data_IF_219859530985
#
_entry.id   IF_219859530985
#
_cell.length_a   1.000
_cell.length_b   1.000
_cell.length_c   1.000
_cell.angle_alpha   90.00
_cell.angle_beta   90.00
_cell.angle_gamma   90.00
#
_symmetry.space_group_name_H-M   'P 1'
#
loop_
_entity.id
_entity.type
_entity.pdbx_description
1 polymer ?
#
# COMPACT_ATOMS: atom_id res chain seq x y z
N UNK A 1 -13.95 -20.94 -92.61
CA UNK A 1 -14.03 -22.32 -91.31
C UNK A 1 -12.90 -21.74 -90.23
N UNK A 2 -13.20 -20.97 -89.78
CA UNK A 2 -12.34 -19.93 -89.13
C UNK A 2 -12.49 -20.06 -87.27
N UNK A 3 -11.59 -20.89 -86.95
CA UNK A 3 -11.64 -21.27 -85.61
C UNK A 3 -11.03 -20.22 -84.11
N UNK A 4 -11.58 -19.39 -83.46
CA UNK A 4 -10.93 -18.68 -82.76
C UNK A 4 -11.03 -19.08 -81.37
N UNK A 5 -9.58 -19.30 -80.71
CA UNK A 5 -9.22 -19.46 -80.02
C UNK A 5 -9.00 -18.17 -78.64
N UNK A 6 -9.76 -18.05 -77.76
CA UNK A 6 -9.70 -17.03 -76.61
C UNK A 6 -8.98 -17.50 -75.69
N UNK A 7 -7.83 -16.77 -75.43
CA UNK A 7 -7.02 -16.93 -74.61
C UNK A 7 -7.54 -16.02 -73.39
N UNK A 8 -7.47 -16.93 -72.31
CA UNK A 8 -7.91 -16.25 -71.00
C UNK A 8 -7.07 -16.20 -70.27
N UNK A 9 -6.37 -14.85 -69.79
CA UNK A 9 -5.56 -14.51 -68.88
C UNK A 9 -5.96 -14.50 -67.45
N UNK A 10 -5.55 -15.72 -66.73
CA UNK A 10 -5.68 -15.69 -65.17
C UNK A 10 -4.91 -14.21 -64.54
N UNK A 11 -5.28 -13.53 -63.96
CA UNK A 11 -4.73 -12.57 -63.27
C UNK A 11 -4.75 -13.43 -61.38
N UNK A 12 -3.52 -13.70 -61.13
CA UNK A 12 -3.37 -13.99 -59.94
C UNK A 12 -3.36 -13.21 -59.36
N UNK A 13 -4.13 -12.43 -58.33
CA UNK A 13 -4.10 -11.33 -57.46
C UNK A 13 -3.18 -11.72 -56.41
N UNK A 14 -1.70 -11.64 -55.79
CA UNK A 14 -1.38 -11.66 -54.74
C UNK A 14 -2.36 -10.87 -53.79
N UNK A 15 -2.56 -11.69 -52.61
CA UNK A 15 -3.09 -10.66 -51.33
C UNK A 15 -1.94 -10.88 -50.53
N UNK A 16 -1.59 -9.74 -50.52
CA UNK A 16 -0.44 -9.58 -49.36
C UNK A 16 -1.52 -9.65 -47.71
N UNK A 17 -1.10 -10.60 -47.07
CA UNK A 17 -1.65 -10.41 -45.63
C UNK A 17 -1.09 -9.57 -45.17
N UNK A 18 -1.61 -8.53 -44.03
CA UNK A 18 -0.61 -7.75 -43.17
C UNK A 18 0.06 -8.22 -42.27
N UNK A 19 1.59 -8.71 -42.53
CA UNK A 19 2.11 -9.20 -41.35
C UNK A 19 2.14 -7.59 -40.29
N UNK A 20 1.01 -8.64 -39.10
CA UNK A 20 1.30 -8.18 -37.50
C UNK A 20 2.03 -8.16 -37.02
N UNK A 21 3.25 -6.77 -36.92
CA UNK A 21 3.79 -6.49 -36.32
C UNK A 21 3.98 -7.18 -34.70
N UNK A 22 4.47 -7.96 -34.35
CA UNK A 22 4.56 -8.36 -33.32
C UNK A 22 5.62 -7.40 -32.25
N UNK A 23 4.38 -6.31 -31.74
CA UNK A 23 4.99 -5.43 -31.08
C UNK A 23 5.87 -6.74 -30.09
N UNK A 24 6.80 -6.18 -29.66
CA UNK A 24 7.88 -6.76 -28.89
C UNK A 24 6.76 -6.94 -27.02
N UNK A 25 6.77 -7.75 -26.60
CA UNK A 25 6.48 -7.57 -25.18
C UNK A 25 7.26 -6.69 -24.42
N UNK A 26 7.19 -5.66 -24.33
CA UNK A 26 8.45 -4.73 -23.49
C UNK A 26 8.24 -5.16 -22.33
N UNK A 27 8.87 -6.10 -21.73
CA UNK A 27 8.63 -6.90 -20.60
C UNK A 27 8.50 -5.71 -19.48
N UNK A 28 7.45 -5.63 -18.72
CA UNK A 28 7.09 -3.94 -17.58
C UNK A 28 8.50 -4.83 -16.63
N UNK A 29 9.07 -3.37 -15.89
CA UNK A 29 10.58 -3.48 -15.35
C UNK A 29 9.60 -2.91 -14.23
N UNK A 30 9.83 -3.60 -12.85
CA UNK A 30 9.76 -3.28 -11.55
C UNK A 30 10.79 -3.15 -10.75
N UNK A 31 10.51 -2.35 -9.95
CA UNK A 31 11.45 -1.44 -9.25
C UNK A 31 11.10 -1.83 -7.89
N UNK A 32 11.85 -1.79 -6.90
CA UNK A 32 11.69 -1.86 -5.36
C UNK A 32 12.16 -0.27 -4.87
N UNK A 33 11.87 0.26 -4.09
CA UNK A 33 11.89 1.23 -3.25
C UNK A 33 11.92 1.36 -1.57
N UNK A 34 12.80 1.61 -0.54
CA UNK A 34 12.81 1.68 0.63
C UNK A 34 13.10 2.69 1.34
N UNK A 35 12.26 3.29 1.85
CA UNK A 35 12.05 4.26 2.97
C UNK A 35 13.24 3.47 4.61
N UNK A 36 14.30 4.69 4.60
CA UNK A 36 14.69 4.54 6.07
C UNK A 36 15.44 5.76 6.39
N UNK A 37 14.21 6.54 7.68
CA UNK A 37 14.61 7.97 7.95
C UNK A 37 14.06 8.76 6.93
N UNK A 38 15.24 9.93 6.29
CA UNK A 38 14.88 10.75 5.38
C UNK A 38 14.94 10.17 3.90
N UNK A 39 15.57 9.13 4.20
CA UNK A 39 17.12 8.17 2.84
C UNK A 39 15.54 7.50 2.29
N UNK A 40 15.32 7.15 0.44
CA UNK A 40 14.79 6.31 -0.31
C UNK A 40 15.98 5.87 -1.11
N UNK A 41 15.87 4.52 -1.00
CA UNK A 41 16.97 3.83 -1.55
C UNK A 41 16.08 2.89 -2.58
N UNK A 42 16.77 3.03 -4.02
CA UNK A 42 16.30 2.31 -5.19
C UNK A 42 16.58 1.01 -4.90
N UNK A 43 15.88 -0.19 -5.24
CA UNK A 43 16.19 -1.44 -5.65
C UNK A 43 16.11 -1.80 -7.02
N UNK A 44 16.81 -2.58 -8.22
CA UNK A 44 16.31 -3.31 -8.64
C UNK A 44 16.01 -4.58 -8.71
N UNK A 45 14.50 -5.29 -9.12
CA UNK A 45 14.63 -6.42 -9.04
C UNK A 45 14.34 -7.27 -10.18
N UNK A 46 14.99 -8.24 -9.42
CA UNK A 46 15.11 -9.76 -10.73
C UNK A 46 14.08 -10.60 -10.35
N UNK A 47 12.74 -10.69 -10.81
CA UNK A 47 11.72 -11.52 -10.75
C UNK A 47 11.63 -13.49 -10.48
N UNK A 48 13.06 -13.34 -11.75
CA UNK A 48 13.42 -14.90 -12.24
C UNK A 48 14.78 -15.18 -10.82
N UNK A 49 15.55 -14.53 -10.55
CA UNK A 49 16.20 -14.93 -9.51
C UNK A 49 15.46 -14.75 -8.07
N UNK A 50 14.96 -13.56 -8.00
CA UNK A 50 13.95 -13.54 -6.51
C UNK A 50 14.92 -12.64 -6.00
N UNK A 51 15.85 -11.67 -6.41
CA UNK A 51 17.01 -10.74 -5.89
C UNK A 51 16.70 -9.37 -5.56
N UNK A 52 17.28 -8.66 -4.56
CA UNK A 52 17.01 -6.68 -5.08
C UNK A 52 18.87 -6.77 -4.99
N UNK A 53 19.04 -5.72 -5.68
CA UNK A 53 20.42 -5.21 -6.07
C UNK A 53 20.17 -3.43 -5.28
N UNK A 54 20.98 -2.96 -4.43
CA UNK A 54 20.66 -1.82 -4.17
C UNK A 54 21.34 -0.84 -5.27
N UNK A 55 20.81 0.18 -5.54
CA UNK A 55 21.59 0.85 -7.08
C UNK A 55 21.91 2.59 -6.33
N UNK A 56 20.51 3.37 -6.40
CA UNK A 56 21.15 4.99 -5.84
C UNK A 56 19.91 5.16 -4.34
N UNK A 57 20.00 6.42 -4.32
CA UNK A 57 19.21 6.47 -2.67
C UNK A 57 19.34 8.14 -2.86
N UNK A 58 18.34 8.72 -2.72
CA UNK A 58 17.51 9.99 -2.42
C UNK A 58 16.92 10.35 -1.44
N UNK A 59 17.36 11.80 -1.02
CA UNK A 59 16.45 12.22 0.11
C UNK A 59 15.76 13.07 -0.26
N UNK A 60 14.71 12.80 1.07
CA UNK A 60 13.19 13.81 1.24
C UNK A 60 13.49 14.70 2.28
N UNK A 61 12.87 15.90 2.40
CA UNK A 61 13.11 16.59 3.61
C UNK A 61 13.23 16.70 5.29
N UNK A 62 12.54 15.49 5.18
CA UNK A 62 12.24 14.96 6.76
C UNK A 62 12.27 13.11 6.49
N UNK A 63 11.70 12.71 7.48
CA UNK A 63 11.63 11.09 7.60
C UNK A 63 10.07 10.42 6.89
N UNK A 64 10.35 9.74 6.37
CA UNK A 64 9.31 9.15 4.78
C UNK A 64 8.51 8.62 5.84
N UNK A 65 6.96 8.92 5.35
CA UNK A 65 5.87 8.52 5.67
C UNK A 65 5.05 7.20 5.15
N UNK A 66 5.36 7.77 3.63
CA UNK A 66 4.46 6.99 2.80
C UNK A 66 4.99 7.94 1.21
N UNK A 67 4.90 7.05 0.08
CA UNK A 67 4.66 7.25 -1.25
C UNK A 67 3.85 6.74 -2.06
N UNK A 68 3.57 7.49 -3.45
CA UNK A 68 2.28 6.59 -4.28
C UNK A 68 3.36 7.29 -5.40
N UNK A 69 2.96 6.15 -6.66
CA UNK A 69 3.88 6.90 -8.17
C UNK A 69 2.63 7.47 -8.81
N UNK A 70 2.56 8.29 -9.67
CA UNK A 70 1.83 8.94 -10.56
C UNK A 70 1.31 7.69 -11.54
N UNK A 71 0.27 7.64 -12.02
CA UNK A 71 -0.92 7.08 -12.99
C UNK A 71 0.38 6.71 -14.13
N UNK A 72 0.83 7.80 -14.85
CA UNK A 72 2.01 8.16 -15.71
C UNK A 72 3.10 7.15 -15.52
N UNK A 73 3.59 6.91 -14.23
CA UNK A 73 4.62 6.40 -13.52
C UNK A 73 6.03 7.12 -14.01
N UNK A 74 5.82 8.23 -14.64
CA UNK A 74 6.62 9.03 -14.66
C UNK A 74 7.15 9.99 -12.86
N UNK A 75 6.40 9.91 -12.35
CA UNK A 75 6.47 10.61 -10.96
C UNK A 75 6.35 9.51 -9.86
N UNK A 76 7.06 10.14 -9.02
CA UNK A 76 7.14 9.42 -7.62
C UNK A 76 6.73 10.50 -6.56
N UNK A 77 5.45 10.59 -5.39
CA UNK A 77 5.13 11.90 -4.65
C UNK A 77 5.76 11.09 -2.85
N UNK A 78 6.08 11.58 -2.71
CA UNK A 78 6.55 11.22 -1.06
C UNK A 78 6.20 12.44 -0.27
N UNK A 79 5.67 11.59 0.85
CA UNK A 79 5.29 12.41 2.06
C UNK A 79 6.29 12.37 3.03
N UNK A 80 6.55 13.13 3.77
CA UNK A 80 7.46 13.04 4.62
C UNK A 80 7.23 14.29 6.14
N UNK A 81 7.92 13.73 7.44
CA UNK A 81 7.82 14.74 8.48
C UNK A 81 8.88 14.29 9.50
N UNK A 82 9.26 15.30 10.59
CA UNK A 82 9.74 14.78 11.70
C UNK A 82 8.65 14.49 12.97
N UNK A 83 7.70 14.60 12.79
CA UNK A 83 6.62 14.23 13.70
C UNK A 83 7.01 12.75 14.24
N UNK A 84 6.57 12.59 14.86
CA UNK A 84 6.37 10.67 15.25
C UNK A 84 5.26 10.19 15.13
N UNK A 85 5.41 8.82 15.29
CA UNK A 85 4.45 7.84 15.52
C UNK A 85 3.34 8.38 16.13
N UNK A 86 1.97 8.27 15.94
CA UNK A 86 0.81 9.30 16.11
C UNK A 86 0.90 8.82 17.84
N UNK A 87 0.99 7.58 18.51
CA UNK A 87 1.48 7.27 19.95
C UNK A 87 2.86 8.23 21.05
N UNK A 88 3.32 8.62 19.69
CA UNK A 88 4.70 9.81 20.88
C UNK A 88 4.38 10.80 21.44
N UNK A 89 3.65 11.43 20.73
CA UNK A 89 3.10 12.67 21.02
C UNK A 89 4.37 13.98 20.44
N UNK A 90 4.66 13.23 19.68
CA UNK A 90 5.83 14.37 18.87
C UNK A 90 5.07 14.63 17.60
N UNK A 91 4.44 16.24 17.60
CA UNK A 91 4.19 16.54 16.26
C UNK A 91 4.88 17.26 15.31
N UNK A 92 6.18 17.56 15.68
CA UNK A 92 7.11 17.92 14.53
C UNK A 92 6.61 19.16 14.22
N UNK A 93 7.39 19.69 13.48
CA UNK A 93 7.35 21.19 12.68
C UNK A 93 7.69 21.12 11.06
N UNK A 94 8.40 20.11 10.50
CA UNK A 94 8.65 19.62 9.52
C UNK A 94 8.05 19.08 8.72
N UNK A 95 7.01 19.23 7.93
CA UNK A 95 5.93 18.22 6.63
C UNK A 95 5.68 18.52 5.24
N UNK A 96 6.01 17.65 4.57
CA UNK A 96 6.08 17.83 3.10
C UNK A 96 5.51 17.25 2.20
N UNK A 97 5.15 17.27 1.11
CA UNK A 97 5.28 16.54 0.16
C UNK A 97 5.99 16.61 -0.58
N UNK A 98 6.79 15.74 -1.61
CA UNK A 98 7.75 16.50 -2.41
C UNK A 98 7.65 15.42 -3.65
N UNK A 99 7.68 15.81 -5.07
CA UNK A 99 7.72 15.19 -6.29
C UNK A 99 9.25 14.55 -6.76
N UNK A 100 9.18 13.55 -7.03
CA UNK A 100 10.80 12.70 -7.77
C UNK A 100 10.15 12.47 -9.43
N UNK A 101 11.17 12.81 -9.84
CA UNK A 101 10.92 12.47 -11.45
C UNK A 101 11.91 11.26 -11.65
N UNK A 102 10.98 9.78 -11.98
CA UNK A 102 11.15 8.27 -12.28
C UNK A 102 12.06 8.30 -13.71
N UNK A 103 13.03 7.93 -13.78
CA UNK A 103 14.07 7.65 -15.01
C UNK A 103 13.11 6.41 -15.54
N UNK A 104 12.85 6.43 -17.08
CA UNK A 104 11.99 4.79 -17.19
C UNK A 104 12.58 4.09 -17.13
N UNK A 105 13.87 4.14 -17.65
CA UNK A 105 14.78 3.09 -17.71
C UNK A 105 15.32 1.84 -16.73
N UNK A 106 15.48 2.96 -15.65
CA UNK A 106 16.59 2.53 -14.29
C UNK A 106 15.46 2.46 -12.88
N UNK A 107 14.57 3.52 -13.04
CA UNK A 107 13.80 3.56 -11.97
C UNK A 107 14.52 4.91 -10.77
N UNK A 108 15.47 5.29 -11.10
CA UNK A 108 16.40 6.32 -10.83
C UNK A 108 15.72 7.68 -10.33
N UNK A 109 15.97 8.09 -9.14
CA UNK A 109 14.79 9.08 -8.80
C UNK A 109 15.72 10.88 -8.59
N UNK A 110 14.89 11.42 -9.28
CA UNK A 110 15.56 13.11 -8.94
C UNK A 110 14.46 13.99 -8.60
N UNK A 111 15.37 14.47 -7.83
CA UNK A 111 14.07 15.65 -7.18
C UNK A 111 12.86 16.60 -8.50
N UNK A 112 11.98 16.87 -8.52
CA UNK A 112 11.50 17.27 -9.46
C UNK A 112 10.62 18.41 -8.24
N UNK A 113 10.49 20.64 -8.88
CA UNK A 113 10.41 21.19 -8.25
C UNK A 113 10.38 21.28 -6.89
N UNK A 114 9.92 21.92 -6.33
CA UNK A 114 10.11 22.87 -4.88
C UNK A 114 8.82 21.52 -3.99
N UNK A 115 9.40 21.45 -2.57
CA UNK A 115 8.55 20.73 -2.09
C UNK A 115 7.68 21.43 -1.79
N UNK A 116 6.12 21.21 -1.17
CA UNK A 116 4.99 21.45 -0.82
C UNK A 116 5.04 21.01 0.62
N UNK A 117 5.16 22.31 1.21
CA UNK A 117 4.90 22.10 2.69
C UNK A 117 3.69 21.71 2.89
N UNK A 118 3.43 20.95 4.47
CA UNK A 118 2.26 20.66 4.65
C UNK A 118 2.11 21.00 6.18
N UNK A 119 0.27 20.98 6.76
CA UNK A 119 0.47 21.61 8.12
C UNK A 119 0.57 20.94 9.21
N UNK A 120 0.65 19.58 8.81
CA UNK A 120 0.95 18.54 10.01
C UNK A 120 1.15 17.14 9.68
N UNK A 121 1.86 16.18 10.08
CA UNK A 121 2.18 15.17 9.91
C UNK A 121 1.36 13.77 9.05
N UNK A 122 1.40 14.27 7.51
CA UNK A 122 1.05 13.22 6.81
C UNK A 122 1.25 11.80 7.08
N UNK A 123 0.47 10.89 7.11
CA UNK A 123 0.66 9.70 7.41
C UNK A 123 0.37 8.52 5.78
N UNK A 124 -0.45 8.94 5.32
CA UNK A 124 -0.36 8.25 3.69
C UNK A 124 -0.90 9.35 2.19
N UNK A 125 -0.66 9.48 1.28
CA UNK A 125 -0.84 9.79 -0.01
C UNK A 125 -1.60 9.07 -0.95
N UNK A 126 -2.23 9.55 -1.92
CA UNK A 126 -2.54 8.79 -3.20
C UNK A 126 -2.66 9.79 -4.00
N UNK A 127 -2.57 9.64 -5.50
CA UNK A 127 -3.08 10.04 -6.46
C UNK A 127 -3.92 9.57 -7.19
N UNK A 128 -5.05 10.59 -7.56
CA UNK A 128 -5.98 9.93 -8.44
C UNK A 128 -6.07 9.55 -10.04
N UNK A 129 -7.07 8.77 -10.51
CA UNK A 129 -6.88 7.88 -11.86
C UNK A 129 -6.38 8.71 -12.88
N UNK A 130 -6.67 9.72 -12.60
CA UNK A 130 -6.24 10.38 -13.74
C UNK A 130 -4.80 11.61 -13.48
N UNK A 131 -4.54 11.61 -12.77
CA UNK A 131 -2.95 12.33 -12.50
C UNK A 131 -3.21 13.42 -12.19
N UNK A 132 -4.50 14.05 -11.75
CA UNK A 132 -4.72 15.46 -11.42
C UNK A 132 -4.31 16.07 -10.57
N UNK A 133 -4.48 14.60 -9.12
CA UNK A 133 -4.53 15.29 -7.93
C UNK A 133 -3.83 13.91 -6.66
N UNK A 134 -3.47 14.97 -5.72
CA UNK A 134 -2.19 14.28 -4.72
C UNK A 134 -3.60 14.52 -3.30
N UNK A 135 -3.88 13.69 -2.92
CA UNK A 135 -4.63 13.23 -1.74
C UNK A 135 -3.71 12.86 -0.75
N UNK A 136 -4.06 13.54 0.44
CA UNK A 136 -3.08 13.29 1.68
C UNK A 136 -4.20 13.17 3.12
N UNK A 137 -3.74 12.10 3.61
CA UNK A 137 -4.29 11.84 5.00
C UNK A 137 -3.33 11.98 5.94
N UNK A 138 -4.06 12.88 7.25
CA UNK A 138 -3.21 13.21 8.72
C UNK A 138 -3.78 12.58 9.70
N UNK A 139 -3.23 12.14 10.32
CA UNK A 139 -3.52 11.21 11.75
C UNK A 139 -3.73 11.87 12.79
N UNK A 140 -2.97 13.06 13.07
CA UNK A 140 -3.66 13.95 14.49
C UNK A 140 -2.68 15.04 14.57
N UNK A 141 -3.67 16.13 13.81
CA UNK A 141 -5.09 16.32 13.83
C UNK A 141 -5.54 15.14 12.42
N UNK A 142 -6.91 14.77 12.98
CA UNK A 142 -7.26 13.94 11.65
C UNK A 142 -7.76 14.82 10.81
N UNK A 143 -7.59 14.54 9.48
CA UNK A 143 -7.89 15.53 8.05
C UNK A 143 -7.44 14.79 7.19
N UNK A 144 -7.61 15.57 6.27
CA UNK A 144 -7.10 15.18 4.85
C UNK A 144 -6.86 16.51 3.59
N UNK A 145 -6.18 16.53 2.99
CA UNK A 145 -5.94 17.55 1.76
C UNK A 145 -5.99 16.83 0.38
N UNK A 146 -6.34 17.92 -0.43
CA UNK A 146 -6.46 17.56 -2.02
C UNK A 146 -5.49 18.98 -2.46
N UNK A 147 -4.48 18.38 -3.05
CA UNK A 147 -3.28 19.63 -4.17
C UNK A 147 -3.52 19.10 -5.39
N UNK A 148 -3.84 20.16 -6.19
CA UNK A 148 -3.49 19.93 -7.48
C UNK A 148 -2.39 19.55 -8.31
N UNK A 149 -2.29 18.36 -9.26
CA UNK A 149 -0.83 18.06 -9.71
C UNK A 149 -0.71 18.86 -11.30
N UNK A 150 -0.05 19.66 -11.17
CA UNK A 150 0.24 20.23 -13.00
C UNK A 150 0.70 19.53 -14.23
N UNK A 151 0.62 19.44 -14.91
CA UNK A 151 0.74 18.97 -16.19
C UNK A 151 2.36 18.30 -16.24
N UNK A 152 3.41 19.41 -15.51
CA UNK A 152 4.71 18.54 -15.60
C UNK A 152 4.94 17.83 -14.30
N UNK A 153 3.89 17.43 -13.63
CA UNK A 153 4.08 16.66 -13.02
C UNK A 153 4.56 17.46 -10.87
N UNK A 154 4.99 19.00 -11.00
CA UNK A 154 4.71 19.84 -10.14
C UNK A 154 3.35 19.71 -9.00
N UNK A 155 3.50 20.21 -7.86
CA UNK A 155 2.82 20.51 -7.32
C UNK A 155 1.52 22.30 -7.36
N UNK A 156 0.92 21.77 -7.58
CA UNK A 156 -0.44 23.06 -7.61
C UNK A 156 -1.05 23.50 -6.46
N UNK A 157 -2.15 24.37 -6.52
CA UNK A 157 -3.14 24.93 -5.86
C UNK A 157 -3.66 23.96 -4.71
N UNK A 158 -3.79 24.01 -3.73
CA UNK A 158 -4.54 23.34 -2.62
C UNK A 158 -6.07 23.56 -3.01
N UNK A 159 -6.75 22.48 -3.05
CA UNK A 159 -8.44 22.44 -3.59
C UNK A 159 -9.07 22.89 -2.34
N UNK A 160 -10.10 23.65 -1.94
CA UNK A 160 -10.89 24.19 -1.27
C UNK A 160 -11.39 23.39 -1.50
N UNK A 161 -11.98 22.73 0.64
CA UNK A 161 -12.76 21.26 1.10
C UNK A 161 -14.12 22.39 1.33
N UNK A 162 -15.55 21.32 1.30
CA UNK A 162 -16.63 22.24 2.09
C UNK A 162 -15.77 22.05 3.61
N UNK A 163 -16.33 22.73 4.62
CA UNK A 163 -15.81 23.09 6.25
C UNK A 163 -16.98 21.91 7.09
N UNK A 164 -17.38 20.94 6.38
CA UNK A 164 -18.20 20.10 6.94
C UNK A 164 -17.93 18.88 6.35
N UNK A 165 -16.40 18.48 5.96
CA UNK A 165 -16.28 17.25 5.78
C UNK A 165 -15.62 16.54 7.22
N UNK A 166 -16.52 15.17 7.31
CA UNK A 166 -16.04 14.11 7.93
C UNK A 166 -14.59 13.41 7.48
N UNK A 167 -13.73 13.65 8.80
CA UNK A 167 -12.27 12.86 8.48
C UNK A 167 -12.05 12.32 9.73
N UNK A 168 -13.26 11.84 10.45
CA UNK A 168 -13.30 11.05 11.52
C UNK A 168 -12.50 11.10 12.76
N UNK A 169 -11.60 10.01 13.17
CA UNK A 169 -10.46 10.21 14.19
C UNK A 169 -9.40 9.41 13.92
N UNK A 170 -8.34 10.00 13.97
CA UNK A 170 -6.69 8.74 13.34
C UNK A 170 -7.09 8.39 12.09
N UNK A 171 -7.14 9.39 10.82
CA UNK A 171 -7.01 8.79 9.72
C UNK A 171 -6.08 8.30 9.19
N UNK A 172 -6.10 7.07 8.37
CA UNK A 172 -4.86 6.42 8.21
C UNK A 172 -4.31 6.20 6.63
N UNK A 173 -5.61 5.78 6.12
CA UNK A 173 -5.23 6.04 4.34
C UNK A 173 -6.13 6.59 3.87
N UNK A 174 -5.95 7.01 3.42
CA UNK A 174 -6.76 7.38 1.64
C UNK A 174 -6.65 7.11 0.02
N UNK A 175 -7.74 6.71 -0.71
CA UNK A 175 -7.47 5.91 -1.48
C UNK A 175 -8.63 6.27 -2.50
N UNK A 176 -8.48 6.70 -3.88
CA UNK A 176 -9.47 7.41 -5.01
C UNK A 176 -10.21 5.96 -5.11
N UNK A 177 -11.21 6.10 -5.96
CA UNK A 177 -12.20 4.24 -6.39
C UNK A 177 -11.47 3.94 -7.72
N UNK A 178 -11.37 2.89 -8.05
CA UNK A 178 -10.93 2.56 -9.51
C UNK A 178 -11.58 3.24 -10.63
N UNK A 179 -12.78 3.99 -10.69
CA UNK A 179 -13.80 4.83 -11.05
C UNK A 179 -13.49 6.28 -11.27
N UNK A 180 -12.53 6.64 -10.51
CA UNK A 180 -11.96 8.05 -10.02
C UNK A 180 -13.56 8.84 -9.49
N UNK A 181 -14.24 7.92 -9.11
CA UNK A 181 -15.69 8.79 -8.51
C UNK A 181 -15.59 9.05 -6.90
N UNK A 182 -15.46 8.11 -6.32
CA UNK A 182 -15.15 8.34 -4.82
C UNK A 182 -14.07 8.29 -4.61
N UNK A 183 -13.71 8.54 -3.31
CA UNK A 183 -12.41 8.62 -2.11
C UNK A 183 -13.23 7.79 -0.52
N UNK A 184 -12.12 6.74 -0.53
CA UNK A 184 -12.21 6.31 0.95
C UNK A 184 -11.18 6.63 1.62
N UNK A 185 -11.69 6.96 2.89
CA UNK A 185 -10.48 7.55 4.10
C UNK A 185 -10.96 6.16 5.09
N UNK A 186 -10.00 5.43 5.62
CA UNK A 186 -10.06 4.51 6.62
C UNK A 186 -9.32 5.54 7.74
N UNK A 187 -10.58 5.76 8.83
CA UNK A 187 -9.86 6.61 10.20
C UNK A 187 -10.27 5.15 11.14
N UNK A 188 -8.84 5.00 12.15
CA UNK A 188 -8.49 3.96 12.96
C UNK A 188 -9.22 3.79 14.41
N UNK A 189 -9.88 4.92 14.47
CA UNK A 189 -10.27 5.87 16.00
C UNK A 189 -8.87 5.35 16.67
N UNK A 190 -9.04 5.00 18.09
CA UNK A 190 -8.35 4.80 19.39
C UNK A 190 -8.97 3.82 20.21
N UNK A 191 -8.14 2.66 20.99
CA UNK A 191 -8.48 1.96 21.91
C UNK A 191 -8.03 2.25 23.32
N UNK A 192 -7.88 3.99 23.45
CA UNK A 192 -7.06 4.08 24.41
C UNK A 192 -6.68 3.16 25.38
N UNK A 193 -6.22 3.06 26.11
CA UNK A 193 -5.91 2.68 27.40
C UNK A 193 -6.01 3.86 28.81
N UNK A 194 -6.53 3.92 29.57
CA UNK A 194 -6.67 4.67 30.55
C UNK A 194 -7.76 5.75 30.81
N UNK A 195 -7.16 7.13 30.92
CA UNK A 195 -8.38 8.22 30.93
C UNK A 195 -8.30 8.63 29.57
N UNK A 196 -7.89 8.84 28.42
CA UNK A 196 -8.19 8.94 27.29
C UNK A 196 -9.47 8.40 27.00
N UNK A 197 -10.51 9.81 25.72
CA UNK A 197 -11.93 8.81 25.49
C UNK A 197 -10.98 8.01 24.23
N UNK A 198 -12.14 6.86 24.49
CA UNK A 198 -11.85 6.00 22.88
C UNK A 198 -12.69 6.48 21.88
N UNK A 199 -12.28 6.41 20.90
CA UNK A 199 -12.68 7.20 19.78
C UNK A 199 -13.04 6.46 18.54
N UNK A 200 -14.31 6.38 18.23
CA UNK A 200 -14.85 5.07 17.03
C UNK A 200 -13.76 5.35 16.38
N UNK A 201 -13.68 4.04 15.48
CA UNK A 201 -12.71 3.56 14.07
C UNK A 201 -13.75 4.12 13.05
N UNK A 202 -13.51 4.17 11.65
CA UNK A 202 -14.46 4.29 10.68
C UNK A 202 -13.93 4.42 9.16
N UNK A 203 -15.01 3.80 7.87
CA UNK A 203 -14.31 4.03 7.25
C UNK A 203 -15.31 5.06 6.22
N UNK A 204 -15.21 6.06 5.99
CA UNK A 204 -15.56 7.58 5.43
C UNK A 204 -15.61 7.60 3.69
N UNK A 205 -16.65 7.45 3.37
CA UNK A 205 -16.73 7.82 1.73
C UNK A 205 -17.31 8.76 0.82
N UNK A 206 -16.80 9.29 0.08
CA UNK A 206 -16.67 11.09 -0.41
C UNK A 206 -16.91 10.57 -1.69
N UNK A 207 -18.28 11.50 -2.28
CA UNK A 207 -17.87 11.84 -3.98
C UNK A 207 -16.87 12.40 -4.08
N UNK A 208 -15.96 12.01 -5.45
CA UNK A 208 -14.72 13.08 -5.60
C UNK A 208 -14.61 13.73 -7.24
N UNK A 209 -15.32 14.76 -7.26
CA UNK A 209 -14.99 15.39 -8.45
C UNK A 209 -14.25 16.66 -8.83
N UNK A 210 -13.60 16.49 -9.76
CA UNK A 210 -12.21 18.20 -9.79
C UNK A 210 -11.52 18.52 -8.55
N UNK A 211 -11.54 17.27 -7.88
CA UNK A 211 -10.61 17.36 -6.72
C UNK A 211 -11.56 17.94 -5.50
N UNK A 212 -12.47 18.34 -5.91
CA UNK A 212 -13.62 18.62 -4.39
C UNK A 212 -14.51 16.94 -3.96
N UNK A 213 -14.47 17.27 -2.82
CA UNK A 213 -15.28 16.21 -2.33
C UNK A 213 -16.24 16.44 -1.16
N UNK A 214 -17.49 15.36 -1.40
CA UNK A 214 -18.83 15.82 -0.46
C UNK A 214 -18.74 14.33 0.56
N UNK A 215 -19.37 14.05 1.66
CA UNK A 215 -19.51 13.40 2.47
C UNK A 215 -20.72 12.21 1.88
N UNK A 216 -20.23 11.05 1.44
CA UNK A 216 -21.55 9.91 1.75
C UNK A 216 -22.31 9.37 2.28
N UNK A 217 -20.87 8.62 3.21
CA UNK A 217 -20.93 7.93 4.45
C UNK A 217 -20.07 7.72 5.33
N UNK A 218 -20.34 7.07 6.35
CA UNK A 218 -19.61 6.40 7.92
C UNK A 218 -20.00 4.86 7.70
N UNK A 219 -19.36 4.41 7.64
CA UNK A 219 -19.34 2.98 7.84
C UNK A 219 -18.80 2.06 9.03
N UNK A 220 -19.23 2.62 10.15
CA UNK A 220 -19.04 2.10 11.91
C UNK A 220 -19.81 0.78 12.29
N UNK A 221 -19.20 -0.58 11.95
CA UNK A 221 -19.91 -1.31 12.58
C UNK A 221 -19.67 -1.36 13.64
N UNK A 222 -20.67 -1.82 14.80
CA UNK A 222 -21.04 -1.81 16.28
C UNK A 222 -20.32 -0.29 16.52
N UNK A 223 -21.15 0.62 16.25
CA UNK A 223 -20.49 2.22 16.47
C UNK A 223 -19.41 2.89 16.53
N UNK A 224 -18.19 2.16 15.81
CA UNK A 224 -16.83 1.83 15.20
C UNK A 224 -16.33 1.33 16.87
N UNK A 225 -17.01 1.26 17.34
CA UNK A 225 -16.49 0.92 19.00
C UNK A 225 -15.08 -0.33 18.66
N UNK A 226 -14.16 -0.20 19.19
CA UNK A 226 -13.11 -1.38 18.87
C UNK A 226 -12.98 -1.86 17.29
N UNK A 227 -13.38 -0.60 16.56
CA UNK A 227 -13.56 -0.92 14.63
C UNK A 227 -12.39 -0.23 14.63
N UNK A 228 -10.81 -0.77 14.54
CA UNK A 228 -10.05 -0.18 13.85
C UNK A 228 -9.15 -0.35 12.84
N UNK A 229 -10.35 0.23 11.39
CA UNK A 229 -9.53 -0.26 10.08
C UNK A 229 -8.54 0.79 9.81
N UNK A 230 -7.65 0.44 9.00
CA UNK A 230 -6.53 0.74 8.56
C UNK A 230 -5.95 0.87 7.57
N UNK A 231 -5.96 -0.49 6.22
CA UNK A 231 -5.94 -0.20 4.93
C UNK A 231 -6.52 -0.82 4.49
N UNK A 232 -7.05 -0.69 3.00
CA UNK A 232 -7.91 -1.73 2.36
C UNK A 232 -7.40 -1.19 0.86
N UNK A 233 -7.21 -2.74 0.18
CA UNK A 233 -7.09 -2.49 -1.22
C UNK A 233 -8.48 -3.37 -2.39
N UNK A 234 -8.44 -2.49 -3.44
CA UNK A 234 -9.34 -2.54 -4.36
C UNK A 234 -9.39 -4.22 -5.08
N UNK A 235 -10.45 -4.72 -5.65
CA UNK A 235 -10.06 -5.60 -6.34
C UNK A 235 -10.11 -5.41 -7.83
N UNK A 236 -9.21 -5.84 -8.45
CA UNK A 236 -8.90 -5.26 -10.07
C UNK A 236 -9.81 -5.23 -11.04
N UNK A 237 -10.88 -5.95 -11.08
CA UNK A 237 -12.35 -6.32 -11.72
C UNK A 237 -13.59 -6.02 -11.17
N UNK A 238 -13.42 -6.72 -9.88
CA UNK A 238 -14.51 -6.93 -8.91
C UNK A 238 -15.19 -5.91 -8.33
N UNK A 239 -16.61 -5.81 -8.00
CA UNK A 239 -16.61 -4.06 -6.88
C UNK A 239 -16.47 -4.56 -5.22
N UNK A 240 -15.54 -5.28 -5.26
CA UNK A 240 -15.04 -5.63 -3.79
C UNK A 240 -13.99 -5.07 -3.08
N UNK A 241 -13.77 -4.85 -1.93
CA UNK A 241 -12.51 -4.07 -1.00
C UNK A 241 -12.61 -4.45 -0.21
N UNK A 242 -11.08 -5.51 0.15
CA UNK A 242 -10.93 -6.14 1.17
C UNK A 242 -9.89 -4.59 2.33
N UNK A 243 -10.61 -4.67 3.30
CA UNK A 243 -9.70 -3.93 4.41
C UNK A 243 -9.35 -4.76 6.17
N UNK A 244 -8.03 -4.61 5.82
CA UNK A 244 -7.70 -4.81 7.07
C UNK A 244 -8.10 -4.30 8.63
N UNK A 245 -8.73 -4.63 9.47
CA UNK A 245 -8.91 -4.41 10.63
C UNK A 245 -7.90 -4.42 11.50
N UNK A 246 -7.03 -3.40 11.94
CA UNK A 246 -5.79 -3.54 12.83
C UNK A 246 -5.89 -4.22 13.95
N UNK A 247 -7.04 -3.40 14.57
CA UNK A 247 -7.54 -4.01 16.28
C UNK A 247 -8.00 -5.27 16.22
N UNK A 248 -8.50 -5.78 15.29
CA UNK A 248 -9.38 -6.99 15.91
C UNK A 248 -8.31 -7.85 15.15
N UNK A 249 -7.47 -7.73 13.85
CA UNK A 249 -6.65 -8.85 13.73
C UNK A 249 -7.71 -9.79 12.43
N UNK A 250 -8.58 -9.23 11.78
CA UNK A 250 -9.31 -9.05 10.66
C UNK A 250 -9.33 -8.61 9.27
N UNK A 251 -9.85 -9.81 8.75
CA UNK A 251 -9.93 -9.32 7.39
C UNK A 251 -11.17 -8.94 7.01
N UNK A 252 -11.54 -7.70 6.87
CA UNK A 252 -13.46 -7.19 6.17
C UNK A 252 -13.43 -7.22 4.73
N UNK A 253 -14.31 -8.07 4.31
CA UNK A 253 -14.96 -7.57 2.45
C UNK A 253 -15.96 -6.92 2.41
N UNK A 254 -15.95 -5.68 2.03
CA UNK A 254 -16.96 -4.90 1.50
C UNK A 254 -17.42 -4.45 -0.12
N UNK A 255 -18.25 -4.34 -0.55
CA UNK A 255 -18.72 -4.12 -1.99
C UNK A 255 -18.93 -2.76 -2.26
N UNK A 256 -18.38 -2.00 -3.07
CA UNK A 256 -17.95 -0.82 -3.33
C UNK A 256 -19.94 -0.47 -3.94
N UNK A 257 -20.66 0.38 -3.74
CA UNK A 257 -21.49 1.31 -3.84
C UNK A 257 -21.97 2.70 -4.61
N UNK A 258 -22.03 2.57 -5.70
CA UNK A 258 -22.00 4.40 -6.28
C UNK A 258 -22.89 5.09 -5.30
N UNK A 259 -23.91 4.97 -4.88
CA UNK A 259 -24.36 5.87 -4.00
C UNK A 259 -23.51 6.39 -2.47
N UNK A 260 -23.42 5.25 -1.70
CA UNK A 260 -22.17 5.59 -0.24
C UNK A 260 -21.00 5.19 -0.31
N UNK A 261 -20.41 4.76 -1.61
CA UNK A 261 -18.82 4.31 -1.36
C UNK A 261 -18.64 3.11 -1.47
N UNK A 262 -18.81 2.08 -0.50
CA UNK A 262 -18.89 1.08 0.47
C UNK A 262 -21.31 0.41 0.61
N UNK A 263 -20.65 -0.90 0.87
CA UNK A 263 -21.99 -1.42 1.41
C UNK A 263 -21.70 -1.06 2.99
N UNK A 264 -22.83 -0.94 3.54
CA UNK A 264 -22.87 -0.66 5.27
C UNK A 264 -22.00 -1.67 6.19
N UNK A 265 -22.61 -2.38 5.90
CA UNK A 265 -21.80 -4.19 6.61
C UNK A 265 -21.12 -4.57 5.37
N UNK A 266 -19.81 -5.53 6.54
CA UNK A 266 -18.88 -6.09 5.21
C UNK A 266 -19.62 -8.00 5.09
N UNK A 267 -19.34 -7.76 3.30
CA UNK A 267 -19.52 -9.20 2.63
C UNK A 267 -19.23 -10.41 3.59
N UNK A 268 -18.05 -10.06 4.53
CA UNK A 268 -17.26 -11.20 5.00
C UNK A 268 -16.44 -10.64 6.02
N UNK A 269 -16.04 -11.28 7.02
CA UNK A 269 -15.55 -11.58 7.98
C UNK A 269 -14.30 -12.71 8.08
N UNK A 270 -12.80 -12.65 8.27
CA UNK A 270 -11.91 -13.55 8.45
C UNK A 270 -11.51 -13.33 9.14
N UNK A 271 -10.47 -14.52 10.16
CA UNK A 271 -9.48 -13.88 11.05
C UNK A 271 -8.27 -14.39 10.24
N UNK A 272 -7.28 -13.57 10.75
CA UNK A 272 -5.62 -13.48 10.02
C UNK A 272 -4.51 -13.96 10.66
N UNK A 273 -4.85 -14.34 12.07
CA UNK A 273 -3.56 -15.23 12.54
C UNK A 273 -4.06 -16.77 12.72
N UNK A 274 -2.77 -17.09 13.10
CA UNK A 274 -3.01 -18.82 12.44
C UNK A 274 -3.45 -19.26 14.42
N UNK A 275 -3.72 -18.50 15.05
CA UNK A 275 -4.19 -19.07 16.38
C UNK A 275 -4.68 -17.42 16.95
N UNK A 276 -6.27 -17.57 16.22
CA UNK A 276 -7.39 -16.59 16.81
C UNK A 276 -7.37 -16.64 18.67
N UNK A 277 -6.90 -17.19 19.02
CA UNK A 277 -7.24 -17.46 20.44
C UNK A 277 -6.11 -16.99 21.03
N UNK A 278 -5.08 -16.52 20.54
CA UNK A 278 -3.98 -15.69 21.40
C UNK A 278 -4.38 -14.20 21.81
N UNK A 279 -4.00 -14.52 23.16
CA UNK A 279 -3.85 -13.24 23.99
C UNK A 279 -2.55 -12.26 23.93
N UNK A 280 -1.82 -12.31 22.98
CA UNK A 280 -0.50 -11.63 22.49
C UNK A 280 -1.15 -10.69 22.20
N UNK A 281 -0.78 -9.06 22.22
CA UNK A 281 -0.75 -8.20 21.44
C UNK A 281 -0.76 -8.03 20.10
N UNK A 282 -0.90 -8.22 18.93
CA UNK A 282 -1.03 -7.87 17.58
C UNK A 282 -1.88 -6.78 17.27
N UNK A 283 -1.51 -6.81 15.51
CA UNK A 283 -2.07 -5.81 15.27
C UNK A 283 -2.18 -6.00 13.10
N UNK A 284 -3.21 -6.37 12.46
CA UNK A 284 -3.59 -6.72 10.97
C UNK A 284 -2.90 -5.38 10.75
N UNK A 285 -1.95 -5.70 9.55
CA UNK A 285 -1.23 -4.73 9.11
C UNK A 285 -1.85 -3.85 7.55
N UNK A 286 -0.79 -4.16 6.69
CA UNK A 286 -1.14 -3.24 5.52
C UNK A 286 -1.95 -4.54 4.21
N UNK A 287 -2.51 -4.03 3.11
CA UNK A 287 -3.18 -5.25 2.52
C UNK A 287 -3.24 -5.23 1.24
N UNK A 288 -2.88 -6.11 0.23
CA UNK A 288 -2.83 -5.89 -0.90
C UNK A 288 -3.47 -6.98 -1.98
N UNK A 289 -4.44 -6.79 -2.59
CA UNK A 289 -4.92 -8.11 -3.75
C UNK A 289 -3.86 -8.73 -4.96
N UNK A 290 -3.61 -9.43 -5.15
CA UNK A 290 -2.90 -10.13 -6.29
C UNK A 290 -3.47 -9.28 -7.34
N UNK A 291 -2.74 -9.01 -8.37
CA UNK A 291 -2.79 -8.38 -9.67
C UNK A 291 -3.90 -8.94 -10.74
N UNK A 292 -3.84 -10.62 -10.35
CA UNK A 292 -5.09 -11.01 -11.15
C UNK A 292 -6.55 -11.51 -10.46
N UNK A 293 -6.42 -10.61 -9.10
CA UNK A 293 -7.55 -10.99 -8.34
C UNK A 293 -7.89 -12.27 -7.72
N UNK A 294 -7.37 -12.96 -7.72
CA UNK A 294 -7.37 -14.44 -6.97
C UNK A 294 -7.24 -14.82 -5.45
N UNK A 295 -5.89 -13.86 -5.23
CA UNK A 295 -5.60 -13.69 -3.87
C UNK A 295 -5.88 -12.55 -3.49
N UNK A 296 -6.00 -12.47 -2.26
CA UNK A 296 -5.52 -11.40 -1.06
C UNK A 296 -4.08 -11.29 0.13
N UNK A 297 -3.35 -10.71 0.41
CA UNK A 297 -2.09 -10.94 1.24
C UNK A 297 -2.18 -9.82 2.31
N UNK A 298 -2.27 -10.17 3.35
CA UNK A 298 -2.27 -8.99 5.01
C UNK A 298 -0.98 -9.83 6.13
N UNK A 299 -0.28 -8.39 6.31
CA UNK A 299 0.43 -8.78 7.21
C UNK A 299 -0.39 -8.75 8.88
N UNK A 300 0.22 -9.72 9.68
CA UNK A 300 0.10 -9.63 11.14
C UNK A 300 1.53 -8.90 11.60
N UNK A 301 1.15 -8.00 12.79
CA UNK A 301 2.18 -7.36 13.44
C UNK A 301 2.25 -7.55 14.76
N UNK A 302 3.16 -8.02 15.18
CA UNK A 302 3.76 -7.81 17.02
C UNK A 302 4.97 -7.17 16.78
N UNK A 303 4.83 -6.16 17.52
CA UNK A 303 5.95 -5.18 17.93
C UNK A 303 6.46 -4.52 19.37
N UNK A 304 5.00 -5.29 20.29
CA UNK A 304 5.15 -4.58 21.49
C UNK A 304 6.12 -5.43 22.54
N UNK A 305 6.77 -4.22 23.42
CA UNK A 305 8.32 -4.79 24.07
C UNK A 305 7.48 -5.15 25.38
N UNK A 306 7.95 -6.23 26.41
CA UNK A 306 7.66 -6.67 27.65
C UNK A 306 9.41 -6.10 28.50
N UNK A 307 9.70 -5.89 29.51
CA UNK A 307 10.09 -6.15 30.69
C UNK A 307 10.59 -7.49 31.07
N UNK A 308 11.85 -7.56 30.89
CA UNK A 308 13.11 -9.12 31.99
C UNK A 308 14.07 -8.80 32.30
N UNK A 309 14.20 -8.56 33.20
CA UNK A 309 15.29 -8.52 34.61
C UNK A 309 16.15 -7.12 33.98
N UNK A 310 14.86 -6.08 33.80
CA UNK A 310 15.00 -4.96 33.62
C UNK A 310 15.59 -4.44 32.08
N UNK A 311 15.36 -5.40 31.40
CA UNK A 311 15.68 -5.28 29.62
C UNK A 311 14.41 -5.25 28.79
N UNK A 312 13.85 -4.18 28.29
CA UNK A 312 13.11 -4.11 27.53
C UNK A 312 13.43 -5.24 25.82
N UNK A 313 12.87 -6.72 25.67
CA UNK A 313 12.89 -7.58 25.18
C UNK A 313 11.24 -7.19 24.41
N UNK A 314 10.93 -8.11 23.13
CA UNK A 314 9.86 -8.45 22.54
C UNK A 314 8.69 -9.40 23.20
N UNK A 315 7.51 -8.97 23.69
CA UNK A 315 6.86 -9.19 24.11
C UNK A 315 6.02 -10.92 23.38
N UNK A 316 6.51 -10.99 22.56
CA UNK A 316 5.68 -12.18 21.25
C UNK A 316 5.03 -12.23 20.82
N UNK A 317 4.25 -12.78 19.94
CA UNK A 317 2.99 -12.56 18.93
C UNK A 317 3.71 -12.87 17.45
N UNK A 318 2.58 -12.95 16.46
CA UNK A 318 2.83 -13.34 14.78
C UNK A 318 3.62 -12.50 14.09
N UNK A 319 4.11 -12.17 13.25
CA UNK A 319 4.86 -11.61 12.76
C UNK A 319 4.77 -12.56 11.40
N UNK A 320 3.43 -12.50 10.51
CA UNK A 320 3.48 -13.67 9.10
C UNK A 320 2.65 -12.80 7.83
N UNK A 321 2.86 -13.06 6.71
CA UNK A 321 1.66 -13.03 5.90
C UNK A 321 0.63 -13.88 5.89
N UNK A 322 -0.53 -13.26 6.22
CA UNK A 322 -1.59 -14.38 5.82
C UNK A 322 -2.00 -14.32 4.32
N UNK A 323 -2.41 -15.03 3.78
CA UNK A 323 -2.38 -15.63 2.40
C UNK A 323 -3.98 -15.93 2.43
N UNK A 324 -5.14 -15.52 1.90
CA UNK A 324 -6.31 -15.52 1.52
C UNK A 324 -6.31 -16.27 -0.30
N UNK A 325 -7.22 -17.13 -0.77
CA UNK A 325 -7.55 -17.03 -1.80
C UNK A 325 -9.16 -16.46 -1.95
N UNK A 326 -9.47 -15.75 -2.72
CA UNK A 326 -10.68 -15.21 -3.46
C UNK A 326 -11.80 -16.13 -4.01
N UNK A 327 -12.72 -16.50 -3.63
CA UNK A 327 -13.62 -16.86 -4.31
C UNK A 327 -14.02 -16.05 -5.60
N UNK A 328 -14.12 -16.43 -6.96
CA UNK A 328 -14.46 -15.33 -7.91
C UNK A 328 -15.79 -15.41 -8.04
N UNK A 329 -16.77 -15.59 -7.57
CA UNK A 329 -17.83 -15.93 -7.60
C UNK A 329 -18.36 -14.68 -6.80
N UNK A 330 -17.98 -14.80 -5.85
CA UNK A 330 -18.70 -14.42 -4.26
C UNK A 330 -17.81 -12.90 -3.58
N UNK A 331 -16.50 -13.22 -3.74
CA UNK A 331 -15.05 -12.49 -3.26
C UNK A 331 -15.05 -12.84 -2.24
N UNK A 332 -15.66 -14.14 -1.41
CA UNK A 332 -15.46 -14.52 -0.18
C UNK A 332 -13.98 -14.86 -0.07
N UNK A 333 -12.86 -14.35 0.84
CA UNK A 333 -11.70 -14.64 1.14
C UNK A 333 -11.55 -16.13 1.81
N UNK A 334 -10.55 -17.18 1.76
CA UNK A 334 -10.77 -18.40 2.49
C UNK A 334 -8.98 -18.12 2.54
N UNK A 335 -8.82 -18.27 4.47
CA UNK A 335 -7.49 -18.36 4.22
C UNK A 335 -6.88 -19.99 4.07
N UNK A 336 -5.48 -19.90 3.46
CA UNK A 336 -4.92 -21.07 2.76
C UNK A 336 -3.18 -20.62 3.66
N UNK A 337 -2.90 -19.98 4.40
CA UNK A 337 -1.67 -20.04 4.74
C UNK A 337 -1.25 -18.48 5.18
N UNK A 338 -0.19 -18.94 6.48
CA UNK A 338 0.40 -18.08 7.60
C UNK A 338 1.35 -18.38 7.30
N UNK A 339 2.41 -17.93 6.74
CA UNK A 339 4.11 -17.67 6.14
C UNK A 339 4.61 -16.75 7.42
N UNK A 340 5.50 -17.39 8.32
CA UNK A 340 6.53 -16.47 8.60
C UNK A 340 7.27 -15.09 7.90
N UNK A 341 7.06 -13.96 8.59
CA UNK A 341 7.65 -12.76 7.92
C UNK A 341 9.10 -12.68 8.04
N UNK A 342 9.80 -13.40 8.31
CA UNK A 342 11.49 -13.67 9.12
C UNK A 342 12.08 -12.05 9.24
N UNK A 343 10.89 -11.34 9.87
CA UNK A 343 11.41 -10.34 10.61
C UNK A 343 10.26 -9.54 11.33
N UNK A 344 10.41 -8.93 12.44
CA UNK A 344 9.05 -8.13 13.28
C UNK A 344 8.93 -7.37 12.49
N UNK A 345 7.77 -6.77 13.48
CA UNK A 345 6.69 -5.70 13.08
C UNK A 345 6.78 -5.02 11.41
N UNK A 346 6.41 -5.96 10.37
CA UNK A 346 5.70 -6.05 8.83
C UNK A 346 5.21 -4.86 8.88
N UNK A 347 5.23 -3.43 8.50
CA UNK A 347 4.67 -2.63 7.87
C UNK A 347 4.20 -2.39 6.67
N UNK A 348 5.09 -2.19 5.60
CA UNK A 348 4.83 -2.30 4.26
C UNK A 348 5.30 -3.57 3.59
N UNK A 349 4.30 -4.03 2.46
CA UNK A 349 5.08 -4.75 1.61
C UNK A 349 4.49 -4.61 -0.02
N UNK A 350 5.43 -5.13 -1.22
CA UNK A 350 4.37 -4.40 -2.30
C UNK A 350 4.80 -6.40 -3.02
N UNK A 351 4.03 -5.94 -4.40
CA UNK A 351 3.85 -7.12 -5.05
C UNK A 351 3.91 -6.61 -6.40
N UNK A 352 4.93 -7.59 -7.21
CA UNK A 352 5.43 -7.18 -8.50
C UNK A 352 4.16 -7.10 -9.49
N UNK A 353 4.82 -6.51 -10.26
CA UNK A 353 3.36 -6.39 -11.68
C UNK A 353 2.54 -7.18 -12.27
N UNK A 354 3.36 -8.72 -12.11
CA UNK A 354 3.01 -10.30 -12.51
C UNK A 354 2.61 -11.16 -11.38
N UNK A 355 2.94 -10.34 -10.13
CA UNK A 355 2.12 -11.18 -9.33
C UNK A 355 3.16 -12.53 -8.88
N UNK A 356 4.57 -12.50 -8.83
CA UNK A 356 5.10 -13.49 -8.77
C UNK A 356 6.51 -13.18 -7.75
N UNK A 357 6.46 -12.29 -7.38
CA UNK A 357 7.08 -11.64 -5.97
C UNK A 357 6.20 -10.90 -4.80
N UNK A 358 6.03 -11.67 -3.54
CA UNK A 358 5.59 -10.11 -2.73
C UNK A 358 7.10 -10.09 -1.90
N UNK A 359 7.22 -8.51 -1.89
CA UNK A 359 8.66 -7.97 -0.96
C UNK A 359 8.14 -7.53 0.81
N UNK A 360 8.23 -7.74 1.64
CA UNK A 360 8.12 -7.12 3.06
C UNK A 360 9.10 -6.25 3.16
N UNK A 361 8.43 -5.06 4.13
CA UNK A 361 9.80 -4.49 5.28
C UNK A 361 9.48 -4.41 6.15
N UNK A 362 10.12 -4.62 7.60
CA UNK A 362 9.85 -4.46 8.44
C UNK A 362 10.74 -3.05 9.19
N UNK A 363 10.09 -2.39 10.41
CA UNK A 363 10.37 -1.01 10.73
C UNK A 363 11.76 -0.36 11.49
N UNK A 364 12.18 -1.67 12.51
CA UNK A 364 12.81 -1.19 13.32
C UNK A 364 13.97 -2.73 13.59
N UNK A 365 15.05 -2.87 14.21
CA UNK A 365 15.63 -4.06 15.30
C UNK A 365 14.68 -4.25 16.22
N UNK A 366 14.34 -5.48 16.12
CA UNK A 366 13.79 -5.89 17.62
C UNK A 366 14.87 -7.08 18.43
N UNK A 367 14.96 -6.51 19.60
CA UNK A 367 15.43 -7.13 21.33
C UNK A 367 14.84 -8.51 20.93
N UNK A 368 15.08 -9.35 21.19
CA UNK A 368 14.61 -10.95 21.25
C UNK A 368 14.94 -11.50 22.45
N UNK A 369 14.33 -12.26 23.21
CA UNK A 369 15.38 -13.55 24.14
C UNK A 369 15.10 -14.95 23.64
N UNK A 370 16.45 -15.25 23.74
CA UNK A 370 16.88 -16.68 23.36
C UNK A 370 17.28 -17.18 24.29
N UNK A 371 16.34 -17.77 24.79
CA UNK A 371 16.45 -18.43 26.34
C UNK A 371 16.64 -17.51 27.20
N UNK A 372 18.17 -17.69 27.91
CA UNK A 372 18.65 -16.48 28.87
C UNK A 372 19.26 -15.37 27.99
N UNK A 373 19.73 -15.46 26.89
CA UNK A 373 20.64 -14.29 26.27
C UNK A 373 19.33 -13.45 25.56
N UNK A 374 19.89 -12.33 25.37
CA UNK A 374 18.96 -11.50 24.80
C UNK A 374 19.75 -11.37 23.29
N UNK A 375 19.39 -11.44 21.65
CA UNK A 375 19.67 -10.82 20.57
C UNK A 375 18.85 -9.89 20.32
N UNK A 376 19.30 -9.75 18.57
CA UNK A 376 19.00 -8.76 18.26
C UNK A 376 18.48 -9.00 16.77
N UNK A 377 16.83 -9.45 16.45
CA UNK A 377 16.68 -9.56 14.91
C UNK A 377 16.95 -8.06 14.23
N UNK A 378 17.64 -8.10 13.08
CA UNK A 378 17.59 -6.63 12.54
C UNK A 378 16.33 -6.03 11.84
N UNK A 379 15.94 -5.17 11.46
CA UNK A 379 15.18 -4.89 10.21
C UNK A 379 15.86 -5.24 9.00
N UNK A 380 14.76 -5.89 8.13
CA UNK A 380 15.08 -6.31 7.03
C UNK A 380 14.05 -6.19 6.30
N UNK A 381 14.39 -6.51 4.80
CA UNK A 381 13.35 -6.77 3.40
C UNK A 381 13.23 -7.97 3.47
N UNK A 382 12.17 -8.81 3.38
CA UNK A 382 12.22 -10.40 3.24
C UNK A 382 11.45 -10.24 1.83
N UNK A 383 12.02 -11.49 0.99
CA UNK A 383 11.55 -11.74 -0.34
C UNK A 383 10.94 -12.80 -0.58
N UNK A 384 9.27 -13.03 -1.02
CA UNK A 384 9.28 -14.51 -1.43
C UNK A 384 8.36 -14.66 -2.58
N UNK A 385 8.28 -16.14 -3.12
CA UNK A 385 8.04 -16.48 -4.34
C UNK A 385 6.53 -16.32 -4.32
N UNK A 386 5.77 -15.97 -4.93
CA UNK A 386 4.01 -16.41 -4.95
C UNK A 386 4.27 -17.18 -6.20
N UNK A 387 3.37 -18.68 -5.65
CA UNK A 387 3.03 -19.58 -6.57
C UNK A 387 1.63 -19.88 -7.42
N UNK A 388 1.79 -20.68 -8.13
CA UNK A 388 0.59 -20.23 -8.89
C UNK A 388 -0.95 -20.78 -8.09
N UNK A 389 -1.39 -21.56 -6.99
CA UNK A 389 -2.25 -21.62 -5.75
C UNK A 389 -1.60 -20.30 -4.56
N UNK A 390 -1.39 -19.09 -4.94
CA UNK A 390 -1.20 -17.91 -4.55
C UNK A 390 -0.48 -18.20 -2.67
N UNK A 391 0.20 -19.18 -2.79
CA UNK A 391 1.07 -19.44 -1.34
C UNK A 391 2.66 -19.01 -1.75
N UNK A 392 3.16 -18.53 -0.52
CA UNK A 392 4.52 -17.57 -0.37
C UNK A 392 5.03 -18.32 -0.01
N UNK A 393 6.41 -18.89 -0.83
CA UNK A 393 7.33 -19.53 -0.32
C UNK A 393 8.90 -18.67 -0.05
N UNK A 394 9.16 -18.18 1.31
CA UNK A 394 10.13 -17.31 1.60
C UNK A 394 11.92 -17.97 0.94
N UNK A 395 12.43 -16.85 0.27
CA UNK A 395 13.69 -17.18 -0.62
C UNK A 395 14.39 -16.31 0.18
N UNK A 396 14.50 -15.46 0.63
CA UNK A 396 15.62 -14.40 1.36
C UNK A 396 15.55 -13.43 1.98
N UNK A 397 16.10 -12.80 2.37
CA UNK A 397 16.43 -11.46 3.34
C UNK A 397 17.42 -10.39 3.45
N UNK A 398 17.30 -9.22 3.48
CA UNK A 398 18.07 -8.72 3.44
C UNK A 398 18.06 -7.63 4.65
N UNK A 399 19.26 -7.80 5.69
CA UNK A 399 18.97 -6.72 6.75
C UNK A 399 18.95 -5.47 6.41
N UNK A 400 18.61 -4.91 6.99
CA UNK A 400 18.67 -2.72 6.51
C UNK A 400 18.98 -2.56 7.93
N UNK A 401 20.33 -1.55 7.79
CA UNK A 401 20.56 -0.11 8.94
C UNK A 401 19.53 0.57 9.54
N UNK A 402 18.42 0.28 10.23
CA UNK A 402 17.14 0.52 10.81
C UNK A 402 17.63 0.62 12.41
N UNK A 403 16.65 2.10 12.67
CA UNK A 403 16.67 2.00 14.44
C UNK A 403 15.41 3.15 14.92
N UNK A 404 14.97 3.25 16.18
CA UNK A 404 13.85 3.55 16.34
C UNK A 404 13.21 5.06 16.13
N UNK A 405 14.84 5.27 15.81
CA UNK A 405 14.95 7.03 15.33
C UNK A 405 14.98 7.30 13.44
N UNK A 406 15.25 6.20 13.62
CA UNK A 406 15.74 6.11 12.02
C UNK A 406 15.10 4.93 11.20
N UNK A 407 13.71 5.05 11.30
CA UNK A 407 12.58 3.74 10.78
C UNK A 407 12.89 3.62 9.34
N UNK A 408 12.91 1.81 9.27
CA UNK A 408 12.42 1.60 7.67
C UNK A 408 10.96 2.01 7.75
N UNK A 409 10.07 2.88 7.14
CA UNK A 409 8.48 3.43 7.99
C UNK A 409 7.74 2.96 6.42
N UNK A 410 8.29 2.98 4.87
CA UNK A 410 7.76 2.64 4.12
C UNK A 410 8.57 2.10 3.00
N UNK A 411 8.11 0.64 2.07
CA UNK A 411 8.77 0.45 0.55
C UNK A 411 7.34 0.28 0.19
N UNK A 412 7.79 0.08 -1.07
CA UNK A 412 6.82 -0.98 -2.29
C UNK A 412 7.75 -0.82 -3.86
N UNK A 413 6.72 -1.49 -4.21
CA UNK A 413 7.29 -1.93 -5.61
C UNK A 413 6.26 -1.14 -7.04
N UNK A 414 7.18 -0.38 -7.49
CA UNK A 414 6.72 0.59 -8.80
C UNK A 414 7.23 -0.13 -10.26
N UNK A 415 5.99 -0.12 -11.01
CA UNK A 415 6.50 -1.00 -12.43
C UNK A 415 6.56 0.65 -13.07
N UNK A 416 7.81 0.39 -13.92
CA UNK A 416 8.28 1.60 -14.52
C UNK A 416 7.46 1.94 -15.83
N UNK A 417 7.08 3.05 -17.02
CA UNK A 417 6.52 3.14 -17.65
C UNK A 417 7.03 2.33 -19.05
#
# INVERSE_FOLDING_TARGET
MIDRRTFTTLLVGGIAAPQASLAGDTKAIDVFYAAVGPELTLYSVDADEATLVRRDTVSAPANIQYAWPHPSKQYLYVVSSNGGSGSSGIRGDKHFASAFRIDPASGALTPHGAPLALHTRPIHASVDKTGGYLLTAYNDPSGLTVHRINADGTFGDRVDQPDALDTGKYAHQIRVTPDNRQVILVTRGNNAPGDNPVNPGSIKTFSFKDGVLGNLAAIQPADGMQFGPRHLDFHPTEPWVYVSVESQNKLHVYRRDPATGLSREPMFIKETLSDPSSKLRQAAGPIHVHPDGRFVYLTNRAFWLTEVEGKKVFAGGENSVAVFAIDQATGEPTLIQNVDGHANYLRTFGIDSRGRLLVTASVWPMPVREGTDIGVVPAAISMFRIGGDGKLEFVRKYDVEASTERQQFWAGMVTLA
#
